data_IF_244790286615
#
_entry.id   IF_244790286615
#
_cell.length_a   1.000
_cell.length_b   1.000
_cell.length_c   1.000
_cell.angle_alpha   90.00
_cell.angle_beta   90.00
_cell.angle_gamma   90.00
#
_symmetry.space_group_name_H-M   'P 1'
#
loop_
_entity.id
_entity.type
_entity.pdbx_description
1 polymer ?
2 non-polymer ?
3 non-polymer ?
4 water ?
#
# COMPACT_ATOMS: atom_id res chain seq x y z
N UNK A 4 -13.26 -16.25 -30.29
CA UNK A 4 -12.78 -16.60 -28.97
C UNK A 4 -12.58 -15.39 -28.09
N UNK A 5 -12.57 -15.62 -26.78
CA UNK A 5 -12.50 -14.54 -25.82
C UNK A 5 -11.06 -14.12 -25.61
N UNK A 6 -10.87 -12.81 -25.44
CA UNK A 6 -9.58 -12.24 -25.07
C UNK A 6 -9.38 -12.48 -23.59
N UNK A 7 -8.25 -13.03 -23.18
CA UNK A 7 -8.11 -13.11 -21.76
C UNK A 7 -7.55 -11.79 -21.27
N UNK A 8 -7.62 -11.66 -19.96
CA UNK A 8 -7.40 -10.41 -19.30
C UNK A 8 -6.01 -10.40 -18.74
N UNK A 9 -5.58 -9.26 -18.25
CA UNK A 9 -4.31 -9.20 -17.54
C UNK A 9 -4.30 -10.05 -16.27
N UNK A 10 -3.09 -10.24 -15.73
CA UNK A 10 -2.97 -10.76 -14.37
C UNK A 10 -3.57 -9.76 -13.38
N UNK A 11 -3.24 -8.47 -13.53
CA UNK A 11 -3.89 -7.44 -12.77
C UNK A 11 -3.79 -6.12 -13.49
N UNK A 12 -4.72 -5.25 -13.15
CA UNK A 12 -4.65 -3.84 -13.54
C UNK A 12 -4.10 -3.00 -12.43
N UNK A 13 -3.48 -1.87 -12.76
CA UNK A 13 -3.07 -0.96 -11.73
C UNK A 13 -2.28 0.21 -12.29
N UNK A 14 -1.80 1.04 -11.39
CA UNK A 14 -0.93 2.17 -11.75
C UNK A 14 0.48 1.75 -11.49
N UNK A 15 1.28 1.74 -12.55
CA UNK A 15 2.67 1.34 -12.48
C UNK A 15 3.54 2.59 -12.43
N UNK A 16 4.28 2.75 -11.34
CA UNK A 16 5.07 4.00 -11.20
C UNK A 16 6.14 4.03 -12.28
N UNK A 17 6.50 5.25 -12.69
CA UNK A 17 7.58 5.39 -13.63
C UNK A 17 8.87 4.99 -12.95
N UNK A 18 9.91 4.78 -13.72
CA UNK A 18 11.19 4.38 -13.14
C UNK A 18 11.67 5.34 -12.05
N UNK A 19 11.63 6.62 -12.36
CA UNK A 19 12.08 7.61 -11.39
C UNK A 19 11.19 7.67 -10.15
N UNK A 20 9.87 7.61 -10.33
CA UNK A 20 8.98 7.62 -9.21
C UNK A 20 9.09 6.35 -8.35
N UNK A 21 9.26 5.22 -9.02
CA UNK A 21 9.37 3.93 -8.33
C UNK A 21 10.66 3.96 -7.52
N UNK A 22 11.77 4.40 -8.11
CA UNK A 22 13.02 4.42 -7.37
C UNK A 22 13.00 5.40 -6.17
N UNK A 23 12.35 6.53 -6.35
CA UNK A 23 12.25 7.53 -5.33
C UNK A 23 11.47 6.94 -4.19
N UNK A 24 10.33 6.34 -4.48
CA UNK A 24 9.56 5.75 -3.41
C UNK A 24 10.24 4.57 -2.79
N UNK A 25 10.86 3.70 -3.59
CA UNK A 25 11.56 2.56 -3.02
C UNK A 25 12.62 3.02 -2.05
N UNK A 26 13.39 4.06 -2.42
CA UNK A 26 14.40 4.56 -1.52
C UNK A 26 13.81 5.16 -0.22
N UNK A 27 12.70 5.87 -0.35
CA UNK A 27 12.08 6.50 0.81
C UNK A 27 11.58 5.42 1.76
N UNK A 28 11.02 4.39 1.13
CA UNK A 28 10.54 3.23 1.90
C UNK A 28 11.65 2.59 2.70
N UNK A 29 12.80 2.36 2.06
CA UNK A 29 13.93 1.72 2.76
C UNK A 29 14.47 2.61 3.86
N UNK A 30 14.59 3.90 3.61
CA UNK A 30 15.02 4.85 4.64
C UNK A 30 14.06 4.83 5.81
N UNK A 31 12.75 4.80 5.55
CA UNK A 31 11.79 4.70 6.65
C UNK A 31 12.03 3.44 7.48
N UNK A 32 12.22 2.30 6.80
CA UNK A 32 12.49 1.07 7.55
C UNK A 32 13.76 1.15 8.40
N UNK A 33 14.80 1.75 7.86
CA UNK A 33 16.02 1.92 8.60
C UNK A 33 15.83 2.81 9.80
N UNK A 34 15.16 3.95 9.57
CA UNK A 34 14.92 4.91 10.63
C UNK A 34 14.01 4.33 11.68
N UNK A 35 13.00 3.56 11.25
CA UNK A 35 12.09 2.97 12.21
C UNK A 35 12.75 1.92 13.11
N UNK A 36 13.53 1.04 12.52
CA UNK A 36 14.23 0.05 13.31
C UNK A 36 15.24 0.62 14.30
N UNK A 37 15.71 1.84 14.04
CA UNK A 37 16.69 2.52 14.89
C UNK A 37 15.98 3.31 15.97
N UNK A 38 14.68 3.51 15.81
CA UNK A 38 13.94 4.38 16.71
C UNK A 38 13.72 3.76 18.07
N UNK A 39 14.03 4.52 19.09
CA UNK A 39 13.84 4.09 20.47
C UNK A 39 12.46 3.52 20.78
N UNK A 40 11.43 4.16 20.27
CA UNK A 40 10.06 3.70 20.52
C UNK A 40 9.79 2.32 19.89
N UNK A 41 10.39 2.10 18.73
CA UNK A 41 10.27 0.79 18.05
C UNK A 41 11.05 -0.27 18.83
N UNK A 42 12.29 0.03 19.20
CA UNK A 42 13.11 -0.95 19.89
C UNK A 42 12.41 -1.35 21.19
N UNK A 43 11.81 -0.39 21.87
CA UNK A 43 11.09 -0.66 23.11
C UNK A 43 9.98 -1.70 22.96
N UNK A 44 9.20 -1.62 21.89
CA UNK A 44 8.01 -2.45 21.70
C UNK A 44 8.29 -3.73 20.99
N UNK A 45 9.56 -4.04 20.77
CA UNK A 45 9.92 -5.15 19.89
C UNK A 45 9.28 -6.51 20.29
N UNK A 46 8.69 -6.59 21.48
CA UNK A 46 8.07 -7.83 21.97
C UNK A 46 6.67 -8.11 21.38
N UNK A 47 6.00 -7.08 20.83
CA UNK A 47 4.66 -7.21 20.20
C UNK A 47 4.76 -7.31 18.67
N UNK A 48 5.98 -7.21 18.14
CA UNK A 48 6.23 -7.31 16.72
C UNK A 48 6.58 -8.74 16.25
N UNK A 49 7.67 -9.34 16.74
CA UNK A 49 7.96 -10.78 16.49
C UNK A 49 7.67 -11.66 17.72
N UNK A 56 21.06 -6.59 20.71
CA UNK A 56 20.82 -6.95 19.32
C UNK A 56 19.50 -6.38 18.72
N UNK A 57 19.57 -5.91 17.49
CA UNK A 57 18.44 -5.17 16.92
C UNK A 57 17.89 -5.88 15.68
N UNK A 58 16.64 -5.59 15.36
CA UNK A 58 16.00 -6.11 14.16
C UNK A 58 16.20 -5.16 12.97
N UNK A 59 16.76 -5.63 11.86
CA UNK A 59 16.91 -4.77 10.69
C UNK A 59 15.64 -5.00 9.88
N UNK A 60 14.73 -4.01 9.83
CA UNK A 60 13.45 -4.24 9.15
C UNK A 60 13.60 -4.46 7.65
N UNK A 61 14.70 -3.99 7.06
CA UNK A 61 14.89 -4.23 5.65
C UNK A 61 15.07 -5.73 5.40
N UNK A 62 15.71 -6.42 6.33
CA UNK A 62 15.84 -7.87 6.29
C UNK A 62 14.49 -8.55 6.58
N UNK A 63 13.83 -8.07 7.62
CA UNK A 63 12.51 -8.61 8.04
C UNK A 63 11.49 -8.67 6.91
N UNK A 64 11.38 -7.58 6.15
CA UNK A 64 10.50 -7.53 4.97
C UNK A 64 11.30 -8.05 3.75
N UNK A 65 11.50 -9.34 3.76
CA UNK A 65 12.50 -9.97 2.91
C UNK A 65 11.99 -10.32 1.53
N UNK A 66 10.75 -9.97 1.24
CA UNK A 66 10.19 -10.12 -0.10
C UNK A 66 9.79 -8.76 -0.51
N UNK A 67 10.35 -8.29 -1.62
CA UNK A 67 10.07 -6.91 -2.09
C UNK A 67 9.64 -7.03 -3.52
N UNK A 68 8.90 -6.06 -3.98
CA UNK A 68 8.47 -6.16 -5.40
C UNK A 68 9.68 -6.12 -6.32
N UNK A 69 9.78 -7.06 -7.26
CA UNK A 69 11.04 -7.12 -8.00
C UNK A 69 11.03 -6.16 -9.16
N UNK A 70 9.84 -5.77 -9.61
CA UNK A 70 9.72 -4.87 -10.74
C UNK A 70 9.40 -3.49 -10.21
N UNK A 71 8.84 -2.65 -11.04
CA UNK A 71 8.56 -1.31 -10.55
C UNK A 71 7.47 -1.45 -9.54
N UNK A 72 7.45 -0.49 -8.65
CA UNK A 72 6.39 -0.38 -7.70
C UNK A 72 5.08 -0.02 -8.39
N UNK A 73 4.00 -0.42 -7.76
CA UNK A 73 2.67 -0.22 -8.36
C UNK A 73 1.58 -0.18 -7.34
N UNK A 74 0.46 0.41 -7.76
CA UNK A 74 -0.76 0.47 -6.98
C UNK A 74 -1.79 -0.31 -7.73
N UNK A 75 -2.13 -1.47 -7.19
CA UNK A 75 -3.03 -2.41 -7.88
C UNK A 75 -4.46 -1.89 -7.75
N UNK A 76 -5.25 -2.01 -8.83
CA UNK A 76 -6.69 -1.82 -8.68
C UNK A 76 -7.43 -3.14 -8.61
N UNK A 77 -7.44 -3.91 -9.69
CA UNK A 77 -8.17 -5.18 -9.73
C UNK A 77 -7.26 -6.31 -10.16
N UNK A 78 -7.11 -7.29 -9.27
CA UNK A 78 -6.49 -8.54 -9.59
C UNK A 78 -7.48 -9.38 -10.38
N UNK A 79 -7.06 -9.76 -11.56
CA UNK A 79 -7.94 -10.47 -12.51
C UNK A 79 -7.58 -11.93 -12.76
N UNK A 80 -6.30 -12.28 -12.55
CA UNK A 80 -5.81 -13.62 -12.87
C UNK A 80 -6.26 -14.14 -14.21
N UNK A 81 -6.11 -13.25 -15.21
CA UNK A 81 -6.46 -13.51 -16.60
C UNK A 81 -7.91 -13.76 -16.86
N UNK A 82 -8.78 -13.47 -15.91
CA UNK A 82 -10.19 -13.76 -16.06
C UNK A 82 -10.65 -14.69 -14.99
N UNK A 83 -9.72 -15.30 -14.25
CA UNK A 83 -10.13 -16.33 -13.31
C UNK A 83 -10.63 -15.77 -12.00
N UNK A 84 -10.36 -14.48 -11.76
CA UNK A 84 -10.76 -13.85 -10.50
C UNK A 84 -12.17 -13.31 -10.59
N UNK A 85 -12.86 -13.31 -9.45
CA UNK A 85 -14.23 -12.86 -9.41
C UNK A 85 -14.31 -11.43 -9.89
N UNK A 86 -15.23 -11.19 -10.82
CA UNK A 86 -15.48 -9.83 -11.28
C UNK A 86 -14.48 -9.19 -12.23
N UNK A 87 -13.55 -10.02 -12.69
CA UNK A 87 -12.50 -9.54 -13.55
C UNK A 87 -13.07 -9.03 -14.88
N UNK A 88 -13.93 -9.82 -15.54
CA UNK A 88 -14.46 -9.38 -16.81
C UNK A 88 -15.29 -8.14 -16.62
N UNK A 89 -16.11 -8.09 -15.57
CA UNK A 89 -16.92 -6.89 -15.38
C UNK A 89 -16.03 -5.64 -15.14
N UNK A 90 -14.94 -5.73 -14.40
CA UNK A 90 -14.02 -4.62 -14.24
C UNK A 90 -13.39 -4.18 -15.55
N UNK A 91 -12.87 -5.14 -16.29
CA UNK A 91 -12.10 -4.86 -17.47
C UNK A 91 -12.96 -4.28 -18.56
N UNK A 92 -14.26 -4.60 -18.61
CA UNK A 92 -15.12 -4.10 -19.73
C UNK A 92 -15.56 -2.68 -19.49
N UNK A 93 -15.20 -2.11 -18.33
CA UNK A 93 -15.70 -0.79 -18.03
C UNK A 93 -15.09 0.26 -18.99
N UNK A 94 -15.93 1.13 -19.43
CA UNK A 94 -15.52 2.22 -20.32
C UNK A 94 -14.35 3.00 -19.69
N UNK A 95 -14.41 3.26 -18.37
CA UNK A 95 -13.36 4.10 -17.77
C UNK A 95 -12.02 3.38 -17.74
N UNK A 96 -12.04 2.05 -17.64
CA UNK A 96 -10.83 1.28 -17.62
C UNK A 96 -10.23 1.30 -19.03
N UNK A 97 -11.03 1.14 -20.06
CA UNK A 97 -10.56 1.20 -21.41
C UNK A 97 -10.00 2.61 -21.72
N UNK A 98 -10.74 3.66 -21.36
CA UNK A 98 -10.29 5.04 -21.61
C UNK A 98 -8.98 5.38 -20.90
N UNK A 99 -8.76 4.82 -19.71
CA UNK A 99 -7.58 5.15 -18.92
C UNK A 99 -6.40 4.29 -19.24
N UNK A 100 -6.60 3.28 -20.07
CA UNK A 100 -5.55 2.28 -20.33
C UNK A 100 -4.37 2.96 -21.05
N UNK A 101 -3.18 2.94 -20.43
CA UNK A 101 -1.96 3.54 -20.95
C UNK A 101 -1.78 5.01 -20.55
N UNK A 102 -2.71 5.53 -19.76
CA UNK A 102 -2.74 6.97 -19.40
C UNK A 102 -1.98 7.25 -18.11
N UNK A 103 -1.35 8.44 -18.04
CA UNK A 103 -0.56 8.81 -16.90
C UNK A 103 -1.38 9.52 -15.83
N UNK A 104 -1.04 9.22 -14.59
CA UNK A 104 -1.75 9.73 -13.42
C UNK A 104 -0.73 10.18 -12.37
N UNK A 105 -1.17 11.02 -11.45
CA UNK A 105 -0.39 11.38 -10.27
C UNK A 105 -1.03 10.71 -9.08
N UNK A 106 -0.24 9.96 -8.31
CA UNK A 106 -0.74 9.35 -7.11
C UNK A 106 -0.13 10.05 -5.93
N UNK A 107 -0.99 10.28 -4.94
CA UNK A 107 -0.64 10.99 -3.70
C UNK A 107 -0.50 10.09 -2.51
N UNK A 108 0.71 10.00 -1.96
CA UNK A 108 1.01 9.08 -0.86
C UNK A 108 0.99 9.92 0.40
N UNK A 109 0.17 9.54 1.39
CA UNK A 109 0.00 10.31 2.61
C UNK A 109 0.70 9.76 3.85
N UNK A 110 1.10 8.50 3.76
CA UNK A 110 1.66 7.77 4.90
C UNK A 110 2.42 6.56 4.44
N UNK A 111 3.39 6.17 5.28
CA UNK A 111 4.05 4.88 5.16
C UNK A 111 3.67 4.09 6.41
N UNK A 112 3.64 2.76 6.28
CA UNK A 112 3.20 1.93 7.41
C UNK A 112 3.93 0.61 7.39
N UNK A 113 3.99 0.01 8.57
CA UNK A 113 4.58 -1.26 8.78
C UNK A 113 3.68 -2.05 9.73
N UNK A 114 3.61 -3.35 9.52
CA UNK A 114 2.99 -4.25 10.45
C UNK A 114 3.88 -5.46 10.54
N UNK A 115 3.51 -6.44 11.38
CA UNK A 115 4.34 -7.66 11.36
C UNK A 115 4.33 -8.42 10.07
N UNK A 116 3.42 -8.11 9.15
CA UNK A 116 3.31 -8.84 7.92
C UNK A 116 3.78 -8.02 6.71
N UNK A 117 3.50 -6.71 6.69
CA UNK A 117 3.75 -5.95 5.44
C UNK A 117 4.29 -4.54 5.74
N UNK A 118 4.89 -3.95 4.70
CA UNK A 118 5.30 -2.55 4.71
C UNK A 118 4.76 -1.95 3.46
N UNK A 119 4.20 -0.76 3.56
CA UNK A 119 3.58 -0.13 2.40
C UNK A 119 3.49 1.34 2.54
N UNK A 120 3.03 1.89 1.40
CA UNK A 120 2.63 3.31 1.25
C UNK A 120 1.12 3.41 1.05
N UNK A 121 0.48 4.28 1.84
CA UNK A 121 -0.93 4.60 1.68
C UNK A 121 -1.15 5.60 0.55
N UNK A 122 -2.05 5.26 -0.37
CA UNK A 122 -2.35 6.13 -1.52
C UNK A 122 -3.72 6.73 -1.29
N UNK A 123 -3.84 8.05 -1.50
CA UNK A 123 -5.09 8.75 -1.38
C UNK A 123 -5.54 9.10 -2.79
N UNK A 124 -6.44 8.29 -3.31
CA UNK A 124 -6.95 8.47 -4.67
C UNK A 124 -7.84 9.67 -4.85
N UNK A 125 -7.67 10.32 -5.99
CA UNK A 125 -8.62 11.34 -6.41
C UNK A 125 -9.94 10.73 -6.85
N UNK A 126 -10.96 11.57 -7.05
CA UNK A 126 -12.23 11.00 -7.51
C UNK A 126 -12.07 10.41 -8.89
N UNK A 127 -11.23 11.04 -9.74
CA UNK A 127 -11.00 10.52 -11.08
C UNK A 127 -10.42 9.14 -10.95
N UNK A 128 -9.49 8.98 -10.03
CA UNK A 128 -8.79 7.73 -9.90
C UNK A 128 -9.70 6.68 -9.24
N UNK A 129 -10.61 7.12 -8.37
CA UNK A 129 -11.57 6.19 -7.76
C UNK A 129 -12.49 5.56 -8.78
N UNK A 130 -12.68 6.21 -9.92
CA UNK A 130 -13.47 5.58 -10.95
C UNK A 130 -12.87 4.25 -11.41
N UNK A 131 -11.54 4.07 -11.22
CA UNK A 131 -10.82 2.86 -11.60
C UNK A 131 -10.71 1.86 -10.44
N UNK A 132 -11.22 2.25 -9.28
CA UNK A 132 -11.23 1.36 -8.09
C UNK A 132 -12.37 0.34 -8.21
N UNK A 133 -12.06 -0.96 -8.04
CA UNK A 133 -13.15 -1.93 -8.27
C UNK A 133 -14.26 -1.84 -7.24
N UNK A 134 -15.47 -2.22 -7.65
CA UNK A 134 -16.65 -2.18 -6.77
C UNK A 134 -16.89 -3.47 -6.04
N UNK A 135 -16.13 -4.49 -6.37
CA UNK A 135 -16.46 -5.81 -5.91
C UNK A 135 -15.32 -6.46 -5.14
N UNK A 136 -14.53 -5.66 -4.41
CA UNK A 136 -13.43 -6.24 -3.63
C UNK A 136 -13.97 -7.12 -2.49
N UNK A 137 -13.30 -8.23 -2.18
CA UNK A 137 -13.50 -8.85 -0.89
C UNK A 137 -13.12 -7.76 0.17
N UNK A 138 -13.80 -7.75 1.30
CA UNK A 138 -13.52 -6.78 2.35
C UNK A 138 -13.36 -5.41 1.78
N UNK A 139 -14.42 -4.93 1.15
CA UNK A 139 -14.38 -3.55 0.67
C UNK A 139 -14.32 -2.56 1.84
N UNK A 140 -13.78 -1.36 1.59
CA UNK A 140 -13.84 -0.31 2.60
C UNK A 140 -15.18 -0.09 3.16
N UNK A 141 -16.20 -0.09 2.32
CA UNK A 141 -17.55 0.17 2.80
C UNK A 141 -18.05 -0.84 3.84
N UNK A 142 -17.49 -2.04 3.83
CA UNK A 142 -17.91 -3.05 4.79
C UNK A 142 -17.24 -2.82 6.15
N UNK A 143 -16.41 -1.77 6.24
CA UNK A 143 -15.88 -1.30 7.52
C UNK A 143 -16.07 0.22 7.71
N UNK A 144 -17.04 0.79 7.01
CA UNK A 144 -17.43 2.17 7.18
C UNK A 144 -16.33 3.14 6.78
N UNK A 145 -15.48 2.70 5.86
CA UNK A 145 -14.44 3.56 5.27
C UNK A 145 -14.81 3.88 3.85
N UNK A 146 -14.37 5.04 3.33
CA UNK A 146 -14.82 5.31 1.97
C UNK A 146 -14.16 4.35 1.00
N UNK A 147 -14.83 4.02 -0.09
CA UNK A 147 -14.20 3.19 -1.11
C UNK A 147 -12.79 3.70 -1.51
N UNK A 148 -11.90 2.74 -1.68
CA UNK A 148 -10.56 2.97 -2.14
C UNK A 148 -9.63 3.40 -1.02
N UNK A 149 -10.13 3.37 0.23
CA UNK A 149 -9.28 3.73 1.39
C UNK A 149 -8.06 2.86 1.54
N UNK A 150 -8.13 1.62 1.10
CA UNK A 150 -6.99 0.71 1.19
C UNK A 150 -6.03 0.70 0.01
N UNK A 151 -6.17 1.68 -0.93
CA UNK A 151 -5.25 1.80 -1.99
C UNK A 151 -3.84 1.99 -1.42
N UNK A 152 -2.85 1.28 -1.99
CA UNK A 152 -1.52 1.25 -1.43
C UNK A 152 -0.54 0.87 -2.47
N UNK A 153 0.73 1.07 -2.13
CA UNK A 153 1.86 0.50 -2.85
C UNK A 153 2.60 -0.39 -1.83
N UNK A 154 2.70 -1.69 -2.09
CA UNK A 154 3.44 -2.58 -1.25
C UNK A 154 4.94 -2.34 -1.41
N UNK A 155 5.61 -2.25 -0.29
CA UNK A 155 7.08 -2.05 -0.26
C UNK A 155 7.80 -3.31 0.15
N UNK A 156 7.14 -4.14 0.95
CA UNK A 156 7.74 -5.40 1.32
C UNK A 156 6.79 -6.24 2.16
N UNK A 157 7.10 -7.54 2.23
CA UNK A 157 6.22 -8.62 2.81
C UNK A 157 7.17 -9.45 3.69
N UNK A 158 6.75 -9.94 4.86
CA UNK A 158 7.44 -11.00 5.50
C UNK A 158 7.41 -12.29 4.66
N UNK A 159 8.31 -13.20 4.97
CA UNK A 159 8.55 -14.37 4.12
C UNK A 159 7.34 -15.20 3.77
N UNK A 160 6.43 -15.38 4.72
CA UNK A 160 5.28 -16.25 4.52
C UNK A 160 3.96 -15.49 4.19
N UNK A 161 4.07 -14.25 3.74
CA UNK A 161 2.93 -13.38 3.57
C UNK A 161 2.61 -13.21 2.09
N UNK A 162 1.34 -12.98 1.73
CA UNK A 162 1.03 -12.60 0.34
C UNK A 162 0.87 -11.06 0.11
N UNK A 163 1.29 -10.57 -1.06
CA UNK A 163 1.20 -9.13 -1.29
C UNK A 163 -0.18 -8.55 -0.98
N UNK A 164 -1.26 -9.28 -1.28
CA UNK A 164 -2.65 -8.91 -0.90
C UNK A 164 -2.85 -8.43 0.55
N UNK A 165 -2.29 -9.18 1.48
CA UNK A 165 -2.24 -8.76 2.87
C UNK A 165 -2.02 -7.30 3.11
N UNK A 166 -1.24 -6.65 2.26
CA UNK A 166 -0.95 -5.25 2.50
C UNK A 166 -2.19 -4.37 2.57
N UNK A 167 -3.18 -4.59 1.69
CA UNK A 167 -4.39 -3.83 1.71
C UNK A 167 -5.22 -4.14 2.93
N UNK A 168 -5.21 -5.39 3.37
CA UNK A 168 -5.95 -5.73 4.56
C UNK A 168 -5.30 -5.06 5.78
N UNK A 169 -3.98 -5.10 5.85
CA UNK A 169 -3.28 -4.43 6.93
C UNK A 169 -3.55 -2.92 6.97
N UNK A 170 -3.56 -2.28 5.81
CA UNK A 170 -3.91 -0.86 5.80
C UNK A 170 -5.34 -0.61 6.22
N UNK A 171 -6.26 -1.42 5.78
CA UNK A 171 -7.65 -1.22 6.20
C UNK A 171 -7.76 -1.32 7.71
N UNK A 172 -7.02 -2.25 8.30
CA UNK A 172 -7.06 -2.45 9.77
C UNK A 172 -6.45 -1.25 10.46
N UNK A 173 -5.35 -0.74 9.90
CA UNK A 173 -4.78 0.47 10.46
C UNK A 173 -5.77 1.64 10.36
N UNK A 174 -6.37 1.83 9.18
CA UNK A 174 -7.30 2.98 9.01
C UNK A 174 -8.58 2.83 9.86
N UNK A 175 -9.03 1.59 10.10
CA UNK A 175 -10.11 1.32 11.06
C UNK A 175 -9.76 1.89 12.43
N UNK A 176 -8.54 1.62 12.85
CA UNK A 176 -8.06 2.09 14.13
C UNK A 176 -7.94 3.60 14.18
N UNK A 177 -7.29 4.17 13.18
CA UNK A 177 -7.15 5.62 13.12
C UNK A 177 -8.57 6.24 13.15
N UNK A 178 -9.53 5.56 12.53
CA UNK A 178 -10.95 5.99 12.53
C UNK A 178 -11.55 6.00 13.93
N UNK A 179 -11.14 5.04 14.75
CA UNK A 179 -11.50 5.03 16.16
C UNK A 179 -10.75 6.09 16.95
N UNK A 180 -9.92 6.88 16.27
CA UNK A 180 -9.14 7.91 16.93
C UNK A 180 -8.06 7.35 17.84
N UNK A 181 -7.77 6.05 17.70
CA UNK A 181 -6.86 5.35 18.61
C UNK A 181 -5.42 5.43 18.12
N UNK A 182 -5.20 6.39 17.22
CA UNK A 182 -3.90 6.67 16.66
C UNK A 182 -2.84 6.83 17.78
N UNK A 183 -3.25 7.49 18.87
CA UNK A 183 -2.35 7.77 19.97
C UNK A 183 -1.48 8.98 19.65
N UNK A 184 -1.00 9.69 20.66
CA UNK A 184 -0.01 10.73 20.43
C UNK A 184 1.16 10.15 19.67
N UNK A 185 1.74 10.95 18.79
CA UNK A 185 2.95 10.53 18.11
C UNK A 185 3.98 10.13 19.14
N UNK A 186 4.71 9.07 18.82
CA UNK A 186 5.76 8.57 19.69
C UNK A 186 7.09 9.04 19.20
N UNK A 187 7.12 9.83 18.14
CA UNK A 187 8.38 10.20 17.56
C UNK A 187 8.16 11.17 16.44
N UNK A 188 9.18 11.95 16.16
CA UNK A 188 9.12 12.92 15.06
C UNK A 188 10.29 12.62 14.14
N UNK A 189 10.02 11.89 13.05
CA UNK A 189 11.01 11.56 12.05
C UNK A 189 11.14 12.71 11.07
N UNK A 190 12.17 12.70 10.22
CA UNK A 190 12.38 13.93 9.45
C UNK A 190 11.21 14.30 8.51
N UNK A 191 10.56 13.29 7.95
CA UNK A 191 9.48 13.51 6.99
C UNK A 191 8.09 13.42 7.61
N UNK A 192 7.99 13.24 8.91
CA UNK A 192 6.68 13.29 9.56
C UNK A 192 6.60 12.72 10.96
N UNK A 193 5.37 12.58 11.46
CA UNK A 193 5.12 12.09 12.81
C UNK A 193 4.97 10.59 12.76
N UNK A 194 5.56 9.93 13.75
CA UNK A 194 5.51 8.49 13.86
C UNK A 194 4.51 8.06 14.91
N UNK A 195 3.62 7.13 14.53
CA UNK A 195 2.60 6.65 15.43
C UNK A 195 2.75 5.14 15.65
N UNK A 196 2.59 4.77 16.93
CA UNK A 196 2.59 3.36 17.36
C UNK A 196 1.15 2.97 17.56
N UNK A 197 0.62 2.07 16.74
CA UNK A 197 -0.79 1.69 16.83
C UNK A 197 -1.05 0.42 17.61
N UNK A 198 0.04 -0.21 18.06
CA UNK A 198 -0.02 -1.42 18.84
C UNK A 198 0.01 -2.61 17.92
N UNK A 199 0.20 -3.78 18.48
CA UNK A 199 0.29 -5.03 17.72
C UNK A 199 1.24 -4.95 16.56
N UNK A 200 2.34 -4.26 16.79
CA UNK A 200 3.42 -4.21 15.85
C UNK A 200 3.15 -3.34 14.66
N UNK A 201 2.13 -2.48 14.77
CA UNK A 201 1.71 -1.66 13.64
C UNK A 201 2.22 -0.22 13.84
N UNK A 202 2.78 0.37 12.79
CA UNK A 202 3.41 1.69 12.87
C UNK A 202 3.04 2.50 11.65
N UNK A 203 2.85 3.78 11.81
CA UNK A 203 2.51 4.68 10.71
C UNK A 203 3.36 5.91 10.78
N UNK A 204 3.94 6.28 9.66
CA UNK A 204 4.62 7.57 9.47
C UNK A 204 3.66 8.45 8.65
N UNK A 205 3.12 9.50 9.26
CA UNK A 205 2.18 10.37 8.57
C UNK A 205 3.03 11.49 8.00
N UNK A 206 3.05 11.58 6.69
CA UNK A 206 3.96 12.52 6.00
C UNK A 206 3.54 13.95 6.21
N UNK A 207 4.52 14.81 6.50
CA UNK A 207 4.25 16.25 6.56
C UNK A 207 3.77 16.80 5.26
N UNK A 208 4.39 16.33 4.16
CA UNK A 208 3.96 16.69 2.82
C UNK A 208 3.67 15.40 2.09
N UNK A 209 2.54 15.33 1.41
CA UNK A 209 2.24 14.16 0.63
C UNK A 209 3.28 14.01 -0.49
N UNK A 210 3.62 12.77 -0.77
CA UNK A 210 4.54 12.43 -1.81
C UNK A 210 3.76 12.16 -3.07
N UNK A 211 4.08 12.88 -4.14
CA UNK A 211 3.40 12.61 -5.39
C UNK A 211 4.33 11.74 -6.24
N UNK A 212 3.76 10.72 -6.85
CA UNK A 212 4.48 9.84 -7.76
C UNK A 212 3.71 9.82 -9.08
N UNK A 213 4.43 9.68 -10.19
CA UNK A 213 3.80 9.53 -11.52
C UNK A 213 3.65 8.05 -11.85
N UNK A 214 2.51 7.68 -12.41
CA UNK A 214 2.30 6.30 -12.74
C UNK A 214 1.38 6.16 -13.94
N UNK A 215 1.53 5.04 -14.64
CA UNK A 215 0.72 4.75 -15.86
C UNK A 215 -0.29 3.65 -15.48
N UNK A 216 -1.56 3.88 -15.77
CA UNK A 216 -2.61 2.88 -15.51
C UNK A 216 -2.54 1.88 -16.69
N UNK A 217 -2.40 0.60 -16.39
CA UNK A 217 -2.39 -0.35 -17.46
C UNK A 217 -2.55 -1.76 -16.85
N UNK A 218 -2.39 -2.74 -17.71
CA UNK A 218 -2.49 -4.14 -17.32
C UNK A 218 -1.17 -4.84 -17.35
N UNK A 219 -0.89 -5.66 -16.33
CA UNK A 219 0.29 -6.53 -16.29
C UNK A 219 -0.07 -7.98 -16.56
N UNK A 220 0.64 -8.65 -17.46
CA UNK A 220 0.36 -10.00 -17.78
C UNK A 220 1.40 -10.97 -17.23
N UNK A 221 2.60 -10.48 -16.98
CA UNK A 221 3.71 -11.33 -16.60
C UNK A 221 3.89 -12.40 -17.64
X LIG B 1 -0.29 -5.68 -3.75
X LIG B 1 1.16 -5.56 -4.19
X LIG B 1 -1.26 -4.82 -4.50
X LIG B 1 -0.51 -5.44 -2.29
X LIG B 1 0.11 -9.47 -8.02
X LIG B 1 -0.12 -10.48 -7.06
X LIG B 1 -0.35 -8.11 -7.48
X LIG B 1 -1.76 -8.06 -7.31
X LIG B 1 0.30 -7.84 -6.14
X LIG B 1 0.99 -6.62 -6.25
X LIG B 1 -0.87 -7.94 -5.16
X LIG B 1 -0.79 -7.19 -3.96
X LIG B 1 -2.10 -7.61 -6.00
X LIG B 1 -3.34 -8.26 -5.54
X LIG B 1 -4.48 -7.64 -5.10
X LIG B 1 -5.40 -8.57 -4.77
X LIG B 1 -4.86 -9.80 -4.98
X LIG B 1 -5.36 -11.10 -4.81
X LIG B 1 -6.59 -11.30 -4.34
X LIG B 1 -4.56 -12.18 -5.12
X LIG B 1 -3.28 -11.98 -5.61
X LIG B 1 -2.79 -10.70 -5.78
X LIG B 1 -3.57 -9.62 -5.47
X LIG B 1 -0.43 -9.71 -8.94
X LIG B 1 1.17 -9.43 -8.26
X LIG B 1 -0.52 -10.08 -6.26
X LIG B 1 -0.03 -7.34 -8.18
X LIG B 1 1.00 -8.65 -5.93
X LIG B 1 0.58 -5.97 -5.64
X LIG B 1 -0.95 -8.99 -4.88
X LIG B 1 -2.24 -6.53 -6.03
X LIG B 1 -4.62 -6.56 -5.03
X LIG B 1 -7.18 -10.50 -4.11
X LIG B 1 -6.94 -12.24 -4.22
X LIG B 1 -2.65 -12.84 -5.86
X LIG C 1 -13.20 -0.56 -1.48
#
# INVERSE_FOLDING_TARGET
GGLEKDFLPLYFGWFLTKKSSETLRKAGQVFLEELGNHKAFKKELRHFISGDEPKEKLELVSYFGKRPPGVLHCTTKFCDYGKAAGAEEYAQQEVVKRSYGKAFKLSISALFVTPKTAGAQVVLTDQELQLWPSDLDKPSASEGLPPGSQAHVTLGCAADVQPVQTGLDLLDILQQVKGGSQGEAVGELPRGKLYSLGKGRWMLSLTKKMEVKAIFTGYYG
2AM P O1P O2P O3P C5' O5' C4' O4' C3' O3' C2' O2' C1' N9 C8 N7 C5 C6 N6 N1 C2 N3 C4 H5'1 H5'2 HO5' H4' H3' HO3' H2' H1' H8 HN61 HN62 H2
CL CL
#
